data_IF_308529861468
#
_entry.id   IF_308529861468
#
_cell.length_a   1.000
_cell.length_b   1.000
_cell.length_c   1.000
_cell.angle_alpha   90.00
_cell.angle_beta   90.00
_cell.angle_gamma   90.00
#
_symmetry.space_group_name_H-M   'P 1'
#
loop_
_entity.id
_entity.type
_entity.pdbx_description
1 polymer ?
#
# COMPACT_ATOMS: atom_id res chain seq x y z
N UNK A 1 -19.74 -20.58 17.90
CA UNK A 1 -19.89 -19.00 17.71
C UNK A 1 -19.41 -18.57 16.66
N UNK A 2 -19.76 -18.52 15.38
CA UNK A 2 -19.17 -17.79 14.24
C UNK A 2 -19.02 -16.52 14.29
N UNK A 3 -17.99 -15.90 14.19
CA UNK A 3 -17.69 -14.61 14.48
C UNK A 3 -17.84 -14.24 12.70
N UNK A 4 -18.80 -12.59 12.61
CA UNK A 4 -18.42 -12.25 11.63
C UNK A 4 -17.43 -11.76 10.70
N UNK A 5 -16.93 -12.00 9.39
CA UNK A 5 -15.84 -12.06 8.50
C UNK A 5 -15.67 -10.37 8.73
N UNK A 6 -14.42 -9.60 9.50
CA UNK A 6 -13.99 -7.97 9.60
C UNK A 6 -14.06 -7.85 7.39
N UNK A 7 -14.58 -7.24 7.56
CA UNK A 7 -14.59 -6.23 6.27
C UNK A 7 -13.52 -4.97 6.50
N UNK A 8 -12.90 -4.23 4.92
CA UNK A 8 -13.07 -3.14 5.65
C UNK A 8 -14.00 -1.84 4.94
N UNK A 9 -14.30 -0.63 5.61
CA UNK A 9 -15.53 -0.01 5.72
C UNK A 9 -14.79 1.68 5.78
N UNK A 10 -15.48 2.59 5.27
CA UNK A 10 -15.23 3.86 5.64
C UNK A 10 -15.87 4.31 6.64
N UNK A 11 -15.19 5.19 7.77
CA UNK A 11 -15.65 5.03 8.90
C UNK A 11 -15.39 6.96 9.46
N UNK A 12 -16.21 7.61 10.05
CA UNK A 12 -15.88 8.82 10.63
C UNK A 12 -15.63 9.79 9.69
N UNK A 13 -15.24 9.68 8.43
CA UNK A 13 -14.45 10.84 7.33
C UNK A 13 -15.44 10.32 5.80
N UNK A 14 -15.26 11.27 5.20
CA UNK A 14 -15.79 11.23 3.81
C UNK A 14 -15.10 9.96 2.70
N UNK A 15 -15.98 9.68 2.10
CA UNK A 15 -15.22 8.97 1.09
C UNK A 15 -14.35 9.46 0.33
N UNK A 16 -14.05 10.77 0.07
CA UNK A 16 -12.90 11.19 -0.42
C UNK A 16 -11.39 11.47 0.62
N UNK A 17 -12.11 11.80 2.11
CA UNK A 17 -10.93 11.59 2.67
C UNK A 17 -10.40 10.06 2.99
N UNK A 18 -11.12 9.00 2.84
CA UNK A 18 -10.98 8.22 3.20
C UNK A 18 -9.97 7.33 1.48
N UNK A 19 -10.03 7.72 0.15
CA UNK A 19 -9.65 7.69 -0.46
C UNK A 19 -8.22 8.35 -0.52
N UNK A 20 -7.94 9.46 0.20
CA UNK A 20 -6.59 10.37 0.38
C UNK A 20 -6.19 9.13 1.22
N UNK A 21 -6.51 8.82 2.05
CA UNK A 21 -5.75 7.89 3.21
C UNK A 21 -5.42 6.63 2.79
N UNK A 22 -6.31 6.26 1.60
CA UNK A 22 -5.62 5.04 0.99
C UNK A 22 -4.68 5.41 -0.11
N UNK A 23 -4.77 6.33 -0.63
CA UNK A 23 -3.68 6.94 -1.37
C UNK A 23 -2.59 7.05 -0.69
N UNK A 24 -2.46 7.43 0.18
CA UNK A 24 -1.28 8.23 1.32
C UNK A 24 -0.37 6.99 2.07
N UNK A 25 -1.12 6.45 2.46
CA UNK A 25 -0.53 4.64 3.00
C UNK A 25 0.18 3.76 2.47
N UNK A 26 -0.71 3.87 0.88
CA UNK A 26 0.16 2.78 -0.02
C UNK A 26 1.08 3.62 -0.56
N UNK A 27 1.04 4.77 -1.39
CA UNK A 27 2.43 5.25 -0.64
C UNK A 27 3.53 4.92 -0.44
N UNK A 28 3.61 5.31 1.05
CA UNK A 28 4.59 5.01 2.21
C UNK A 28 4.41 3.57 1.88
N UNK A 29 3.93 2.85 1.91
CA UNK A 29 4.42 0.91 1.76
C UNK A 29 5.21 1.11 0.57
N UNK A 30 4.53 1.17 -0.30
CA UNK A 30 5.17 1.11 -1.39
C UNK A 30 6.59 1.55 -1.79
N UNK A 31 6.83 3.07 -1.17
CA UNK A 31 8.17 3.97 -1.54
C UNK A 31 9.46 3.10 -0.87
N UNK A 32 8.61 2.38 0.74
CA UNK A 32 9.68 1.33 1.91
C UNK A 32 9.89 0.70 1.18
N UNK A 33 9.06 -0.17 0.45
CA UNK A 33 9.45 -1.63 -0.25
C UNK A 33 10.54 -1.16 -1.24
N UNK A 34 10.47 0.06 -2.25
CA UNK A 34 11.55 0.06 -3.33
C UNK A 34 12.69 0.63 -2.31
N UNK A 35 12.57 1.44 -1.15
CA UNK A 35 14.17 1.90 -0.66
C UNK A 35 14.39 0.59 -0.23
N UNK A 36 13.66 -0.61 0.46
CA UNK A 36 14.87 -1.28 1.05
C UNK A 36 14.51 -2.61 0.74
N UNK A 37 14.10 -3.28 -0.45
CA UNK A 37 14.05 -4.44 -1.33
C UNK A 37 14.29 -4.22 -2.85
N UNK A 38 14.13 -3.26 -3.46
CA UNK A 38 14.07 -2.99 -5.14
C UNK A 38 15.04 -2.10 -5.36
N UNK A 39 15.67 -1.18 -4.68
CA UNK A 39 16.45 -0.45 -5.04
C UNK A 39 18.38 -0.84 -5.20
N UNK A 40 18.50 -0.96 -6.26
CA UNK A 40 20.02 -1.35 -6.38
C UNK A 40 21.05 -0.99 -5.42
N UNK A 41 20.92 0.26 -5.18
CA UNK A 41 22.01 1.06 -4.20
C UNK A 41 21.16 0.73 -2.81
N UNK A 42 20.17 -0.28 -2.25
CA UNK A 42 20.10 -0.65 -0.93
C UNK A 42 21.06 -1.90 -0.21
N UNK A 43 22.26 -1.95 -1.21
CA UNK A 43 23.05 -2.99 -0.36
C UNK A 43 22.47 -4.17 0.15
N UNK A 44 23.22 -5.20 0.97
CA UNK A 44 22.95 -5.81 1.54
C UNK A 44 22.30 -5.87 2.95
N UNK A 45 20.84 -5.25 3.30
CA UNK A 45 20.03 -4.55 5.02
C UNK A 45 19.80 -6.06 4.87
N UNK A 46 19.38 -7.56 4.39
CA UNK A 46 18.69 -8.49 4.73
C UNK A 46 17.13 -8.13 6.04
N UNK A 47 17.29 -8.51 7.40
CA UNK A 47 16.28 -8.64 7.66
C UNK A 47 15.53 -7.35 8.21
N UNK A 48 16.77 -6.24 7.56
CA UNK A 48 15.95 -4.87 7.23
C UNK A 48 14.92 -4.53 7.11
N UNK A 49 14.80 -4.99 5.51
CA UNK A 49 13.33 -5.04 4.92
C UNK A 49 12.59 -4.79 4.90
N UNK A 50 12.29 -6.38 5.63
CA UNK A 50 10.92 -6.92 5.97
C UNK A 50 9.98 -5.80 7.46
N UNK A 51 11.33 -6.06 8.27
CA UNK A 51 10.68 -5.02 9.62
C UNK A 51 10.80 -3.57 9.42
N UNK A 52 11.43 -2.85 8.00
CA UNK A 52 10.73 -1.23 7.83
C UNK A 52 9.54 -1.66 7.56
N UNK A 53 9.27 -2.56 6.49
CA UNK A 53 7.97 -2.86 5.61
C UNK A 53 6.62 -2.57 6.61
N UNK A 54 7.01 -3.88 7.93
CA UNK A 54 6.21 -4.15 9.04
C UNK A 54 5.88 -2.83 9.46
N UNK A 55 6.92 -2.15 10.07
CA UNK A 55 6.62 -0.47 10.77
C UNK A 55 5.70 0.67 9.94
N UNK A 56 6.06 0.51 8.68
CA UNK A 56 5.14 1.18 8.05
C UNK A 56 3.60 0.69 7.64
N UNK A 57 3.42 -0.96 7.62
CA UNK A 57 2.01 -1.49 7.83
C UNK A 57 1.33 -0.71 9.67
N UNK A 58 2.15 -1.45 10.33
CA UNK A 58 1.70 -0.84 11.72
C UNK A 58 1.60 0.75 11.94
N UNK A 59 2.07 1.44 11.28
CA UNK A 59 1.94 2.54 11.42
C UNK A 59 1.00 3.24 10.79
N UNK A 60 0.49 2.77 9.52
CA UNK A 60 -0.64 3.08 8.61
C UNK A 60 -1.80 2.90 9.11
N UNK A 61 -1.75 1.42 9.33
CA UNK A 61 -2.95 0.86 10.70
C UNK A 61 -3.05 1.99 11.87
N UNK A 62 -2.13 2.38 12.49
CA UNK A 62 -2.03 3.23 13.94
C UNK A 62 -2.83 4.77 13.26
N UNK A 63 -2.49 5.12 12.05
CA UNK A 63 -2.89 5.96 11.57
C UNK A 63 -4.30 6.42 10.69
N UNK A 64 -4.62 5.49 9.96
CA UNK A 64 -5.60 5.33 9.05
C UNK A 64 -6.70 3.93 9.55
N UNK A 65 -5.87 2.91 10.53
CA UNK A 65 -7.30 1.89 10.57
C UNK A 65 -8.49 2.00 10.97
N UNK A 66 -9.07 3.21 11.84
CA UNK A 66 -10.15 3.65 12.29
C UNK A 66 -10.80 4.10 11.56
N UNK A 67 -10.53 4.54 9.67
CA UNK A 67 -10.95 5.62 9.33
C UNK A 67 -11.66 4.56 7.88
N UNK A 68 -10.29 3.92 7.69
CA UNK A 68 -10.43 2.81 6.10
C UNK A 68 -10.37 0.89 6.39
N UNK A 69 -9.80 1.11 7.51
CA UNK A 69 -9.37 -0.35 7.94
C UNK A 69 -7.71 -0.47 7.31
N UNK A 70 -7.33 0.35 6.65
CA UNK A 70 -5.79 0.81 6.04
C UNK A 70 -5.35 -0.52 5.69
N UNK A 71 -6.33 -0.83 4.42
CA UNK A 71 -6.18 -2.15 3.38
C UNK A 71 -4.56 -2.18 2.91
N UNK A 72 -4.54 -0.59 2.11
CA UNK A 72 -3.14 -0.61 1.12
C UNK A 72 -3.23 -1.60 0.04
N UNK A 73 -4.04 -2.58 -0.16
CA UNK A 73 -3.85 -3.79 -0.87
C UNK A 73 -5.59 -4.22 -1.46
N UNK A 74 -5.58 -3.46 -3.00
CA UNK A 74 -7.18 -4.57 -3.38
C UNK A 74 -7.39 -5.86 -3.02
N UNK A 75 -6.20 -6.88 -3.29
CA UNK A 75 -6.58 -8.30 -2.62
C UNK A 75 -7.37 -8.16 -1.29
N UNK A 76 -6.24 -7.76 -0.56
CA UNK A 76 -6.91 -7.88 1.30
C UNK A 76 -8.30 -7.05 1.36
N UNK A 77 -8.70 -6.25 0.88
CA UNK A 77 -9.91 -5.99 1.08
C UNK A 77 -10.85 -6.48 -0.02
N UNK A 78 -10.93 -6.95 -1.21
CA UNK A 78 -11.90 -7.98 -2.12
C UNK A 78 -12.10 -9.29 -1.34
N UNK A 79 -11.42 -10.25 -0.98
CA UNK A 79 -11.56 -11.33 -0.26
C UNK A 79 -12.30 -11.16 0.65
N UNK A 80 -12.18 -10.44 1.97
CA UNK A 80 -13.93 -10.39 2.97
C UNK A 80 -15.05 -9.58 2.26
N UNK A 81 -14.65 -8.66 1.73
CA UNK A 81 -15.64 -8.11 1.05
C UNK A 81 -16.70 -9.02 -0.09
N UNK A 82 -15.94 -9.85 -0.61
CA UNK A 82 -16.82 -11.14 -1.19
C UNK A 82 -17.20 -11.99 -0.68
N UNK A 83 -16.49 -12.40 0.77
CA UNK A 83 -17.23 -13.64 1.34
C UNK A 83 -18.24 -12.98 2.41
N UNK A 84 -18.37 -11.82 2.55
CA UNK A 84 -19.70 -11.04 3.40
C UNK A 84 -20.67 -10.71 2.52
N UNK A 85 -19.94 -10.04 1.08
CA UNK A 85 -21.14 -10.01 0.38
C UNK A 85 -21.65 -8.13 0.35
N UNK A 86 -20.59 -7.71 0.94
CA UNK A 86 -20.10 -6.00 1.38
C UNK A 86 -19.62 -5.10 0.72
N UNK A 87 -20.14 -4.47 -0.39
CA UNK A 87 -19.66 -3.91 -1.40
C UNK A 87 -19.65 -2.20 -1.02
N UNK A 88 -19.70 -1.58 0.18
CA UNK A 88 -19.95 -0.20 0.16
C UNK A 88 -18.71 0.19 -0.01
N UNK A 89 -18.37 1.41 -0.91
CA UNK A 89 -17.54 2.14 -1.04
C UNK A 89 -16.00 1.09 -1.42
N UNK A 90 -16.45 0.15 -1.93
CA UNK A 90 -15.32 -0.49 -2.36
C UNK A 90 -14.12 -0.08 -3.26
N UNK A 91 -14.95 0.58 -4.06
CA UNK A 91 -13.74 1.37 -4.91
C UNK A 91 -13.10 2.09 -4.84
N UNK A 92 -13.09 2.72 -3.13
CA UNK A 92 -11.61 3.07 -2.95
C UNK A 92 -10.43 2.44 -2.20
N UNK A 93 -10.54 1.18 -2.62
CA UNK A 93 -9.47 0.29 -2.19
C UNK A 93 -9.27 -0.26 -3.20
N UNK A 94 -9.27 -0.25 -4.31
CA UNK A 94 -8.71 -0.24 -5.77
C UNK A 94 -8.60 1.25 -6.12
N UNK A 95 -8.75 2.17 -6.05
CA UNK A 95 -8.45 3.75 -6.73
C UNK A 95 -7.29 4.37 -6.16
N UNK A 96 -7.19 3.84 -4.55
CA UNK A 96 -6.10 4.32 -3.62
C UNK A 96 -4.96 3.81 -3.54
N UNK A 97 -4.97 2.31 -3.50
CA UNK A 97 -3.95 1.63 -3.30
C UNK A 97 -3.07 1.94 -4.56
N UNK A 98 -3.98 1.67 -5.90
CA UNK A 98 -3.46 1.53 -7.64
C UNK A 98 -2.24 3.12 -7.45
N UNK A 99 -3.32 4.03 -7.07
CA UNK A 99 -2.82 5.63 -7.33
C UNK A 99 -1.68 5.65 -6.61
N UNK A 100 -1.77 5.39 -5.36
CA UNK A 100 -0.68 5.37 -4.16
C UNK A 100 0.90 4.69 -4.47
N UNK A 101 0.45 3.71 -4.99
CA UNK A 101 1.33 2.57 -5.18
C UNK A 101 1.83 2.98 -6.80
N UNK A 102 1.41 2.47 -7.43
CA UNK A 102 1.80 3.69 -8.72
C UNK A 102 2.43 4.72 -8.78
N UNK A 103 1.92 5.81 -7.96
CA UNK A 103 3.13 7.02 -7.58
C UNK A 103 4.24 6.66 -7.17
N UNK A 104 4.18 6.17 -6.10
CA UNK A 104 5.48 5.94 -5.11
C UNK A 104 6.52 4.96 -6.77
N UNK A 105 5.75 3.73 -7.16
CA UNK A 105 6.59 3.36 -8.15
C UNK A 105 7.04 4.31 -9.22
N UNK A 106 6.48 5.06 -9.34
CA UNK A 106 7.17 6.25 -10.52
C UNK A 106 7.77 6.99 -10.21
N UNK A 107 7.54 7.89 -9.15
CA UNK A 107 8.72 8.92 -8.57
C UNK A 107 9.39 7.97 -7.79
N UNK A 108 9.78 6.60 -7.12
CA UNK A 108 11.19 6.26 -7.04
C UNK A 108 11.67 6.29 -8.05
N UNK A 109 11.58 5.28 -9.15
CA UNK A 109 12.00 4.82 -10.10
C UNK A 109 12.92 6.24 -11.30
N UNK A 110 11.92 6.94 -11.34
CA UNK A 110 12.39 8.59 -12.11
C UNK A 110 13.84 8.80 -11.26
N UNK A 111 13.43 9.30 -10.08
CA UNK A 111 14.15 9.96 -9.47
C UNK A 111 15.37 9.52 -8.47
N UNK A 112 14.93 8.02 -8.38
CA UNK A 112 16.11 7.41 -7.54
C UNK A 112 16.75 5.97 -8.30
N UNK A 113 16.02 5.74 -9.18
CA UNK A 113 16.24 4.82 -10.26
C UNK A 113 17.18 4.38 -11.26
N UNK A 114 16.27 5.54 -12.19
CA UNK A 114 16.50 5.28 -13.68
C UNK A 114 17.69 5.48 -13.93
N UNK A 115 18.68 6.17 -13.20
CA UNK A 115 19.77 6.60 -14.08
C UNK A 115 20.84 5.34 -13.66
N UNK A 116 20.29 4.47 -12.70
CA UNK A 116 21.09 3.36 -12.25
C UNK A 116 20.95 1.97 -13.00
N UNK A 117 19.71 2.39 -13.92
CA UNK A 117 19.87 0.82 -14.76
C UNK A 117 20.96 0.78 -16.11
N UNK A 118 20.85 -0.34 -15.88
CA UNK A 118 21.90 -0.98 -17.18
C UNK A 118 21.27 -0.56 -18.49
N UNK A 119 21.87 -0.16 -19.87
CA UNK A 119 21.26 -0.25 -20.89
C UNK A 119 21.03 -1.84 -21.39
N UNK A 120 19.40 -1.74 -22.11
CA UNK A 120 19.27 -3.32 -22.40
C UNK A 120 20.49 -3.90 -23.44
N UNK A 121 20.84 -2.74 -24.05
CA UNK A 121 21.95 -3.16 -24.94
C UNK A 121 23.14 -3.92 -24.77
N UNK A 122 23.58 -3.54 -23.30
CA UNK A 122 24.48 -4.54 -22.50
C UNK A 122 24.07 -6.07 -22.43
N UNK A 123 23.08 -6.49 -22.41
CA UNK A 123 22.61 -7.78 -21.81
C UNK A 123 22.63 -8.69 -22.81
#
# INVERSE_FOLDING_TARGET
ITQPVPTFGVSGVSVWAALVFEIVMTFGLVYTVYATAVDPKKGEIGIIAPIAIGFIVGANILAGGAFTGASMNPAVSFGPALVSFSWANHWIYWAGPLIGGGLAGVIYEIFFISHTHEPLSEF
#
